data_IF_629422463418
#
_entry.id   IF_629422463418
#
_cell.length_a   1.000
_cell.length_b   1.000
_cell.length_c   1.000
_cell.angle_alpha   90.00
_cell.angle_beta   90.00
_cell.angle_gamma   90.00
#
_symmetry.space_group_name_H-M   'P 1'
#
loop_
_entity.id
_entity.type
_entity.pdbx_description
1 polymer ?
#
# COMPACT_ATOMS: atom_id res chain seq x y z
N UNK A 1 -53.79 4.17 13.85
CA UNK A 1 -51.84 3.39 13.75
C UNK A 1 -51.68 2.93 12.84
N UNK A 2 -51.05 3.22 11.71
CA UNK A 2 -50.77 2.56 10.60
C UNK A 2 -49.10 2.69 10.78
N UNK A 3 -48.41 1.26 10.90
CA UNK A 3 -47.60 1.02 10.42
C UNK A 3 -46.56 1.91 9.49
N UNK A 4 -46.10 2.73 9.47
CA UNK A 4 -44.66 3.14 8.20
C UNK A 4 -44.11 1.83 7.79
N UNK A 5 -44.30 1.03 7.20
CA UNK A 5 -43.02 0.75 6.31
C UNK A 5 -42.68 1.45 5.97
N UNK A 6 -41.45 1.59 6.21
CA UNK A 6 -39.87 1.69 5.79
C UNK A 6 -39.79 0.45 4.65
N UNK A 7 -39.52 1.69 3.45
CA UNK A 7 -39.01 0.71 2.45
C UNK A 7 -37.58 0.46 2.48
N UNK A 8 -37.43 -0.54 2.66
CA UNK A 8 -35.83 -0.58 2.88
C UNK A 8 -34.96 -1.29 1.46
N UNK A 9 -35.77 -1.50 0.34
CA UNK A 9 -35.18 -1.33 -1.03
C UNK A 9 -35.11 0.19 -1.84
N UNK A 10 -35.43 1.30 -1.34
CA UNK A 10 -35.17 2.50 -2.10
C UNK A 10 -34.06 2.92 -0.57
N UNK A 11 -33.86 2.27 0.51
CA UNK A 11 -32.60 2.91 1.10
C UNK A 11 -31.37 2.24 0.18
N UNK A 12 -31.19 1.01 0.48
CA UNK A 12 -30.42 0.01 -0.31
C UNK A 12 -30.17 0.77 -1.74
N UNK A 13 -30.62 1.41 -2.29
CA UNK A 13 -30.95 1.95 -3.92
C UNK A 13 -29.80 3.28 -3.79
N UNK A 14 -30.81 3.88 -2.71
CA UNK A 14 -30.10 5.54 -2.71
C UNK A 14 -28.57 5.51 -2.29
N UNK A 15 -28.65 4.41 -1.16
CA UNK A 15 -26.82 4.15 -0.80
C UNK A 15 -26.03 3.58 -1.77
N UNK A 16 -26.16 2.97 -2.53
CA UNK A 16 -25.59 2.24 -3.55
C UNK A 16 -25.54 3.08 -4.82
N UNK A 17 -26.00 4.18 -5.15
CA UNK A 17 -25.95 5.52 -5.74
C UNK A 17 -25.08 6.14 -5.45
N UNK A 18 -24.52 6.74 -4.58
CA UNK A 18 -23.91 7.34 -3.44
C UNK A 18 -22.67 6.76 -3.15
N UNK A 19 -22.09 5.41 -3.41
CA UNK A 19 -21.20 4.83 -3.25
C UNK A 19 -20.73 4.77 -4.59
N UNK A 20 -21.25 4.58 -6.04
CA UNK A 20 -21.09 4.29 -7.10
C UNK A 20 -20.20 5.56 -7.18
N UNK A 21 -20.99 7.43 -7.16
CA UNK A 21 -20.96 8.89 -7.28
C UNK A 21 -19.25 8.41 -6.56
N UNK A 22 -19.22 8.20 -5.34
CA UNK A 22 -17.76 8.39 -4.85
C UNK A 22 -16.69 7.79 -5.41
N UNK A 23 -16.66 6.09 -6.07
CA UNK A 23 -16.02 5.48 -7.01
C UNK A 23 -15.50 6.72 -8.25
N UNK A 24 -16.93 6.98 -7.96
CA UNK A 24 -16.46 7.46 -10.10
C UNK A 24 -15.45 8.65 -9.74
N UNK A 25 -15.59 9.34 -8.62
CA UNK A 25 -15.31 10.75 -8.11
C UNK A 25 -13.06 10.41 -7.82
N UNK A 26 -13.25 9.56 -7.25
CA UNK A 26 -12.07 9.10 -6.72
C UNK A 26 -11.24 8.39 -8.24
N UNK A 27 -12.16 8.21 -9.12
CA UNK A 27 -11.25 7.45 -10.69
C UNK A 27 -11.19 8.61 -11.21
N UNK A 28 -12.12 9.78 -11.20
CA UNK A 28 -11.19 10.67 -12.05
C UNK A 28 -10.61 11.60 -11.33
N UNK A 29 -10.59 11.94 -10.27
CA UNK A 29 -9.06 12.67 -9.32
C UNK A 29 -8.31 12.05 -9.50
N UNK A 30 -8.34 10.86 -9.88
CA UNK A 30 -7.10 9.33 -10.16
C UNK A 30 -6.31 9.16 -8.86
N UNK A 31 -5.79 7.51 -8.72
CA UNK A 31 -4.91 7.50 -7.55
C UNK A 31 -3.50 7.54 -8.20
N UNK A 32 -3.34 8.81 -7.32
CA UNK A 32 -1.68 9.19 -7.49
C UNK A 32 -1.10 8.01 -7.12
N UNK A 33 0.49 7.95 -7.75
CA UNK A 33 1.22 6.99 -7.50
C UNK A 33 1.86 7.34 -6.42
N UNK A 34 2.26 8.47 -6.14
CA UNK A 34 3.17 8.98 -5.42
C UNK A 34 2.62 9.06 -3.68
N UNK A 35 1.00 8.38 -4.15
CA UNK A 35 0.41 8.33 -2.15
C UNK A 35 0.84 6.63 -2.08
N UNK A 36 0.73 5.94 -2.75
CA UNK A 36 0.74 4.50 -2.88
C UNK A 36 2.52 4.38 -2.10
N UNK A 37 2.60 3.04 -1.43
CA UNK A 37 3.48 2.38 -0.46
C UNK A 37 3.66 0.94 -1.06
N UNK A 38 4.18 0.63 -1.62
CA UNK A 38 4.52 -0.80 -1.73
C UNK A 38 5.23 -1.48 -0.18
N UNK A 39 4.86 -2.39 0.71
CA UNK A 39 5.37 -3.09 1.48
C UNK A 39 6.68 -3.53 0.91
N UNK A 40 7.65 -3.44 1.28
CA UNK A 40 8.94 -4.47 1.15
C UNK A 40 9.26 -5.40 1.47
N UNK A 41 9.08 -6.66 1.34
CA UNK A 41 8.79 -8.03 1.57
C UNK A 41 10.59 -8.52 1.24
N UNK A 42 11.28 -8.05 -0.05
CA UNK A 42 12.57 -8.64 -0.52
C UNK A 42 13.31 -7.34 -0.83
N UNK A 43 13.91 -7.02 0.17
CA UNK A 43 14.55 -5.73 -0.34
C UNK A 43 16.35 -6.10 -1.12
N UNK A 44 17.03 -5.44 -1.83
CA UNK A 44 18.06 -6.05 -2.40
C UNK A 44 18.60 -4.44 -1.79
N UNK A 45 20.30 -4.86 -1.35
CA UNK A 45 20.85 -4.09 -0.77
C UNK A 45 22.18 -4.29 -1.39
N UNK A 46 22.89 -2.79 -1.60
CA UNK A 46 24.30 -2.79 -1.96
C UNK A 46 25.18 -2.29 -0.92
N UNK A 47 26.42 -2.99 -1.04
CA UNK A 47 27.25 -2.59 0.34
C UNK A 47 28.53 -1.88 -0.61
N UNK A 48 28.73 -0.95 -0.48
CA UNK A 48 29.69 0.30 -0.68
C UNK A 48 31.43 0.28 -0.06
N UNK A 49 32.20 -0.81 -0.11
CA UNK A 49 33.53 -0.17 0.84
C UNK A 49 34.38 0.21 0.07
N UNK A 50 35.21 1.25 0.44
CA UNK A 50 36.35 2.28 -0.01
C UNK A 50 37.77 1.62 0.32
N UNK A 51 37.97 0.88 1.74
CA UNK A 51 39.42 0.21 2.47
C UNK A 51 39.13 -0.90 2.26
N UNK A 52 40.09 -1.54 2.22
CA UNK A 52 40.24 -3.17 2.87
C UNK A 52 39.54 -3.50 3.79
N UNK A 53 39.79 -2.80 4.97
CA UNK A 53 39.28 -2.99 6.53
C UNK A 53 37.80 -3.03 6.18
N UNK A 54 37.45 -1.81 5.41
CA UNK A 54 35.75 -1.46 5.13
C UNK A 54 35.84 -2.79 4.23
N UNK A 55 36.32 -3.28 3.27
CA UNK A 55 35.64 -4.21 2.86
C UNK A 55 35.09 -6.06 3.77
N UNK A 56 35.96 -5.81 5.20
CA UNK A 56 36.04 -6.95 5.59
C UNK A 56 34.43 -6.81 6.75
N UNK A 57 34.60 -5.92 7.18
CA UNK A 57 33.34 -5.16 7.76
C UNK A 57 31.89 -5.51 6.71
N UNK A 58 31.92 -4.88 5.63
CA UNK A 58 30.90 -5.39 4.26
C UNK A 58 30.44 -6.78 4.17
N UNK A 59 31.85 -7.28 4.19
CA UNK A 59 31.62 -8.93 4.15
C UNK A 59 30.93 -9.44 4.95
N UNK A 60 31.55 -9.31 6.61
CA UNK A 60 30.49 -9.95 7.28
C UNK A 60 28.94 -9.13 7.39
N UNK A 61 28.58 -8.02 7.22
CA UNK A 61 27.60 -8.12 6.82
C UNK A 61 26.78 -8.46 6.11
N UNK A 62 27.21 -9.14 5.06
CA UNK A 62 26.67 -8.99 3.46
C UNK A 62 26.49 -10.60 4.29
N UNK A 63 26.98 -11.73 5.18
CA UNK A 63 26.73 -12.95 5.69
C UNK A 63 25.97 -13.05 6.04
N UNK A 64 25.10 -11.97 6.84
CA UNK A 64 24.14 -12.00 7.86
C UNK A 64 22.66 -11.59 7.46
N UNK A 65 22.73 -11.23 6.04
CA UNK A 65 21.34 -10.79 4.82
C UNK A 65 21.90 -10.96 3.90
N UNK A 66 20.24 -11.20 3.35
CA UNK A 66 19.82 -11.77 1.97
C UNK A 66 19.75 -10.47 1.62
N UNK A 67 19.65 -11.18 0.10
CA UNK A 67 19.95 -9.79 -1.42
C UNK A 67 21.12 -9.05 -1.42
N UNK A 68 22.04 -9.35 -1.28
CA UNK A 68 23.22 -8.03 -0.56
C UNK A 68 24.19 -8.70 -1.61
N UNK A 69 24.37 -7.60 -2.35
CA UNK A 69 25.53 -7.28 -3.27
C UNK A 69 27.04 -6.39 -2.62
N UNK A 70 28.18 -7.18 -2.70
CA UNK A 70 29.64 -5.76 -2.01
C UNK A 70 29.90 -5.82 -3.39
N UNK A 71 30.57 -3.99 -3.12
CA UNK A 71 31.07 -3.14 -4.27
C UNK A 71 32.32 -2.85 -3.65
N UNK A 72 33.77 -3.20 -4.12
CA UNK A 72 34.84 -2.62 -3.38
C UNK A 72 35.46 -2.01 -4.15
N UNK A 73 35.63 -0.61 -3.96
CA UNK A 73 35.99 0.75 -5.07
C UNK A 73 36.42 2.03 -4.47
N UNK A 74 37.93 1.70 -5.16
CA UNK A 74 38.60 3.22 -4.23
C UNK A 74 38.37 4.58 -5.07
N UNK A 75 38.45 4.63 -6.18
CA UNK A 75 38.14 5.39 -7.06
C UNK A 75 36.57 5.32 -8.15
N UNK A 76 36.14 6.56 -8.06
CA UNK A 76 34.53 6.93 -9.12
C UNK A 76 33.62 5.80 -8.42
N UNK A 77 33.42 6.33 -7.19
CA UNK A 77 32.57 5.88 -6.22
C UNK A 77 31.04 6.61 -6.40
N UNK A 78 31.21 7.63 -6.78
CA UNK A 78 30.08 8.52 -6.73
C UNK A 78 29.54 7.82 -8.21
N UNK A 79 30.41 7.78 -8.88
CA UNK A 79 29.46 7.03 -10.38
C UNK A 79 28.94 5.83 -10.04
N UNK A 80 29.49 5.06 -9.43
CA UNK A 80 28.90 3.38 -8.56
C UNK A 80 27.62 4.31 -7.88
N UNK A 81 27.91 5.03 -7.47
CA UNK A 81 26.43 5.18 -6.62
C UNK A 81 25.20 5.76 -7.41
N UNK A 82 25.51 6.44 -8.17
CA UNK A 82 24.51 6.55 -9.20
C UNK A 82 23.82 5.59 -10.38
N UNK A 83 24.91 4.78 -10.19
CA UNK A 83 24.48 3.71 -10.96
C UNK A 83 23.68 2.56 -10.23
N UNK A 84 24.14 2.48 -8.56
CA UNK A 84 23.11 1.61 -7.79
C UNK A 84 22.05 2.40 -7.51
N UNK A 85 21.52 3.55 -7.06
CA UNK A 85 20.59 4.76 -6.47
C UNK A 85 18.94 4.42 -6.77
N UNK A 86 19.26 3.94 -8.06
CA UNK A 86 17.56 3.80 -8.67
C UNK A 86 17.45 2.30 -8.64
N UNK A 87 18.44 1.08 -8.65
CA UNK A 87 18.48 -0.35 -9.00
C UNK A 87 18.22 -0.87 -7.68
N UNK A 88 18.91 -0.42 -6.39
CA UNK A 88 18.56 -0.53 -5.05
C UNK A 88 17.99 -0.48 -3.58
N UNK A 89 17.13 -1.09 -3.04
CA UNK A 89 16.03 -0.39 -2.00
C UNK A 89 16.86 0.52 -0.50
N UNK A 90 18.02 -0.03 -0.51
CA UNK A 90 18.87 0.43 0.22
C UNK A 90 20.49 0.53 -0.10
N UNK A 91 21.23 1.66 0.37
CA UNK A 91 22.82 1.94 -0.13
C UNK A 91 23.52 1.19 2.01
N UNK A 92 24.61 0.79 1.59
CA UNK A 92 25.10 0.69 3.11
C UNK A 92 26.82 1.23 2.61
N UNK A 93 26.95 2.59 3.31
CA UNK A 93 28.66 2.73 3.05
C UNK A 93 28.85 2.49 4.04
N UNK A 94 30.70 1.42 3.56
CA UNK A 94 31.45 1.11 4.95
C UNK A 94 32.54 2.43 4.66
N UNK A 95 32.11 3.62 5.17
CA UNK A 95 33.16 4.72 4.98
C UNK A 95 33.03 5.83 6.06
N UNK A 96 33.55 7.09 5.50
CA UNK A 96 33.13 8.28 6.46
C UNK A 96 32.00 8.83 5.71
N UNK A 97 30.88 9.36 7.09
CA UNK A 97 30.07 9.79 6.34
C UNK A 97 30.12 10.90 5.27
N UNK A 98 30.95 11.71 5.19
CA UNK A 98 30.98 13.05 4.62
C UNK A 98 31.80 12.13 3.27
N UNK A 99 31.93 11.01 2.92
CA UNK A 99 31.96 10.39 1.23
C UNK A 99 30.75 10.13 0.80
N UNK A 100 29.93 9.46 1.92
CA UNK A 100 28.74 8.99 1.64
C UNK A 100 27.52 10.30 1.26
N UNK A 101 27.43 11.17 1.67
CA UNK A 101 26.74 12.64 1.63
C UNK A 101 27.27 12.82 0.67
N UNK A 102 28.54 12.77 -0.02
CA UNK A 102 29.20 13.49 -1.41
C UNK A 102 28.86 12.77 -2.52
N UNK A 103 28.65 11.62 -2.34
CA UNK A 103 28.22 10.23 -3.28
C UNK A 103 26.65 10.33 -3.73
N UNK A 104 25.73 10.69 -2.90
CA UNK A 104 24.80 10.67 -2.98
C UNK A 104 23.79 12.22 -3.31
N UNK A 105 24.10 12.99 -2.92
CA UNK A 105 23.74 14.57 -2.96
C UNK A 105 23.07 14.91 -4.43
N UNK A 106 23.68 14.30 -5.42
CA UNK A 106 23.18 14.66 -6.82
C UNK A 106 22.14 13.98 -7.30
N UNK A 107 21.40 13.16 -6.31
CA UNK A 107 20.48 11.68 -6.94
C UNK A 107 19.11 11.98 -5.74
N UNK A 108 19.38 12.59 -4.88
CA UNK A 108 18.20 13.16 -4.09
C UNK A 108 17.16 13.63 -4.65
N UNK A 109 15.69 12.98 -4.06
CA UNK A 109 15.09 13.68 -4.98
C UNK A 109 13.99 13.56 -3.36
N UNK A 110 13.50 12.31 -3.03
CA UNK A 110 12.58 12.65 -1.62
C UNK A 110 12.52 11.85 -0.75
N UNK A 111 12.14 11.91 0.67
CA UNK A 111 11.96 10.30 1.62
C UNK A 111 11.13 9.77 0.83
N UNK A 112 10.59 9.24 0.04
CA UNK A 112 9.27 8.75 -0.40
C UNK A 112 10.04 7.92 -1.62
N UNK A 113 10.67 8.84 -2.56
CA UNK A 113 11.37 7.96 -3.61
C UNK A 113 13.11 7.17 -3.37
N UNK A 114 13.65 8.21 -1.98
CA UNK A 114 15.03 7.67 -2.32
C UNK A 114 15.45 6.56 -1.47
N UNK A 115 16.06 5.39 -1.73
CA UNK A 115 16.51 4.09 -0.93
C UNK A 115 17.11 4.87 0.61
N UNK A 116 17.21 3.68 1.27
CA UNK A 116 17.28 3.92 2.39
C UNK A 116 19.43 4.13 2.28
N UNK A 117 19.98 4.60 2.94
CA UNK A 117 21.24 4.68 3.37
C UNK A 117 21.71 5.00 4.20
N UNK A 118 22.29 4.34 4.81
CA UNK A 118 23.33 3.76 5.82
C UNK A 118 24.97 3.87 5.69
N UNK A 119 25.38 4.55 7.10
CA UNK A 119 26.99 4.74 7.04
C UNK A 119 27.37 3.92 8.00
N UNK A 120 28.60 3.09 7.80
CA UNK A 120 29.11 2.14 9.01
C UNK A 120 30.82 2.68 8.81
N UNK A 121 31.15 2.68 9.96
CA UNK A 121 32.55 2.56 10.27
C UNK A 121 33.49 1.84 9.94
N UNK A 122 34.74 1.60 9.34
CA UNK A 122 35.31 0.50 8.95
C UNK A 122 35.58 -0.10 10.06
N UNK A 123 35.87 0.17 11.06
CA UNK A 123 35.58 -0.86 12.10
C UNK A 123 34.07 -1.43 12.62
N UNK A 124 33.31 -0.96 11.86
CA UNK A 124 31.96 -1.36 12.34
C UNK A 124 31.47 -1.42 13.79
N UNK A 125 31.81 -0.21 14.24
CA UNK A 125 31.25 0.43 15.71
C UNK A 125 30.72 0.72 16.33
N UNK A 126 30.52 1.83 14.91
CA UNK A 126 29.12 2.77 14.73
C UNK A 126 28.18 2.39 13.11
N UNK A 127 26.89 2.06 13.55
CA UNK A 127 26.14 1.99 12.15
C UNK A 127 24.69 3.33 12.13
N UNK A 128 24.74 4.16 11.09
CA UNK A 128 24.11 5.39 11.31
C UNK A 128 23.26 5.25 10.36
N UNK A 129 21.66 5.55 10.47
CA UNK A 129 21.06 6.05 9.54
C UNK A 129 20.91 7.45 8.83
N UNK A 130 21.65 7.34 7.70
CA UNK A 130 21.54 8.95 6.70
C UNK A 130 20.51 8.95 6.48
N UNK A 131 19.93 8.64 5.62
CA UNK A 131 18.71 9.02 4.54
C UNK A 131 17.57 7.70 4.51
N UNK A 132 16.32 7.96 4.76
CA UNK A 132 15.32 7.22 4.34
C UNK A 132 14.99 6.61 5.56
N UNK A 133 14.66 7.14 7.08
CA UNK A 133 15.21 6.25 7.99
C UNK A 133 13.81 5.50 8.05
N UNK A 134 12.07 6.04 8.18
CA UNK A 134 11.51 5.36 7.92
C UNK A 134 10.46 4.45 6.67
N UNK A 135 10.39 5.34 5.59
CA UNK A 135 9.60 4.57 4.18
C UNK A 135 10.73 3.88 4.00
N UNK A 136 12.18 4.39 3.66
CA UNK A 136 13.27 3.70 2.99
C UNK A 136 13.83 2.78 3.83
N UNK A 137 12.96 2.34 5.20
CA UNK A 137 13.56 1.49 6.25
C UNK A 137 15.01 1.37 6.85
N UNK A 138 15.37 2.68 6.68
CA UNK A 138 16.65 2.58 6.79
C UNK A 138 17.35 2.11 8.49
N UNK A 139 16.08 3.13 9.44
CA UNK A 139 16.23 2.61 10.62
C UNK A 139 16.15 1.16 11.18
N UNK A 140 15.52 0.98 10.48
CA UNK A 140 15.13 -0.77 11.11
C UNK A 140 16.30 -1.57 10.55
N UNK A 141 16.79 -1.52 9.23
CA UNK A 141 17.95 -2.11 8.72
C UNK A 141 19.00 -1.65 9.77
N UNK A 142 19.30 -0.41 10.28
CA UNK A 142 20.81 0.11 10.88
C UNK A 142 20.73 -0.80 12.51
N UNK A 143 19.45 -1.36 12.96
CA UNK A 143 19.41 -1.81 14.05
C UNK A 143 19.78 -2.97 13.79
N UNK A 144 19.44 -3.52 13.01
CA UNK A 144 19.78 -5.35 12.52
C UNK A 144 20.99 -5.40 12.44
N UNK A 145 21.55 -4.60 11.30
CA UNK A 145 23.14 -4.50 11.67
C UNK A 145 23.95 -3.96 12.16
N UNK A 146 23.55 -3.25 13.33
CA UNK A 146 24.11 -2.84 14.72
C UNK A 146 23.82 -4.33 15.70
N UNK A 147 23.07 -5.27 15.63
CA UNK A 147 22.93 -6.48 16.19
C UNK A 147 23.49 -7.06 15.66
N UNK A 148 24.06 -7.27 14.32
CA UNK A 148 25.10 -8.35 13.73
C UNK A 148 26.47 -7.98 14.16
N UNK A 149 26.93 -6.62 13.71
CA UNK A 149 28.06 -6.30 14.37
C UNK A 149 28.70 -5.82 15.85
N UNK A 150 27.78 -5.91 16.54
CA UNK A 150 28.01 -5.41 18.19
C UNK A 150 28.04 -4.11 17.79
N UNK A 151 27.15 -3.43 16.80
CA UNK A 151 27.66 -1.98 16.96
C UNK A 151 26.87 -1.11 17.78
N UNK A 152 26.94 0.32 17.91
CA UNK A 152 25.79 1.43 18.58
C UNK A 152 25.33 1.72 17.04
N UNK A 153 24.01 1.49 16.47
CA UNK A 153 22.90 2.17 15.89
C UNK A 153 22.66 3.92 16.41
N UNK A 154 23.12 4.57 15.01
CA UNK A 154 22.68 5.88 15.29
C UNK A 154 21.72 6.37 14.54
N UNK A 155 20.45 6.46 15.63
CA UNK A 155 19.05 6.99 14.99
C UNK A 155 19.48 8.34 15.23
N UNK A 156 18.24 9.42 14.55
CA UNK A 156 17.78 10.89 15.15
C UNK A 156 16.72 11.31 14.96
N UNK A 157 15.94 9.84 14.08
CA UNK A 157 14.87 10.93 14.24
C UNK A 157 13.78 10.98 15.24
N UNK A 158 13.19 12.11 14.90
CA UNK A 158 12.57 12.15 16.33
C UNK A 158 11.03 11.89 16.65
N UNK A 159 10.36 11.24 15.96
CA UNK A 159 9.56 9.86 16.54
C UNK A 159 10.09 8.68 16.72
N UNK A 160 11.31 8.13 16.22
CA UNK A 160 12.34 7.27 17.18
C UNK A 160 12.85 7.41 18.21
N UNK A 161 13.38 8.97 18.56
CA UNK A 161 14.22 9.05 19.66
C UNK A 161 12.86 9.69 21.01
N UNK A 162 11.61 9.53 20.36
CA UNK A 162 10.52 9.96 21.41
C UNK A 162 9.91 8.51 21.55
N UNK A 163 10.42 7.31 21.03
CA UNK A 163 9.39 6.57 21.29
C UNK A 163 7.97 6.47 20.67
N UNK A 164 7.66 7.09 19.50
CA UNK A 164 6.21 7.48 19.44
C UNK A 164 5.95 6.25 18.11
N UNK A 165 4.90 6.03 17.48
CA UNK A 165 4.92 5.40 16.44
C UNK A 165 4.92 6.53 15.29
N UNK A 166 4.73 6.06 14.00
CA UNK A 166 4.77 7.28 12.65
C UNK A 166 3.39 6.58 11.81
N UNK A 167 2.52 7.34 10.93
CA UNK A 167 2.37 7.15 9.50
C UNK A 167 2.63 6.44 9.14
N UNK A 168 3.67 7.01 8.57
CA UNK A 168 4.10 6.67 7.35
C UNK A 168 5.04 5.46 7.42
N UNK A 169 5.51 4.85 8.48
CA UNK A 169 5.80 3.41 9.19
C UNK A 169 4.95 2.67 8.88
N UNK A 170 3.41 3.08 9.71
CA UNK A 170 2.57 2.05 9.47
C UNK A 170 2.33 1.72 8.07
N UNK A 171 2.20 2.96 7.24
CA UNK A 171 1.62 2.62 5.87
C UNK A 171 2.83 2.08 4.65
N UNK A 172 4.18 1.97 5.43
CA UNK A 172 5.35 1.33 4.59
C UNK A 172 5.20 -0.63 5.39
N UNK A 173 4.64 -0.77 6.75
CA UNK A 173 4.75 -1.89 6.80
C UNK A 173 3.41 -2.68 6.25
N UNK A 174 2.48 -1.87 6.34
CA UNK A 174 1.01 -2.49 5.81
C UNK A 174 0.81 -2.01 4.58
N UNK A 175 1.66 -1.66 3.50
CA UNK A 175 1.53 -1.24 2.16
C UNK A 175 0.41 -0.95 1.81
N UNK A 176 -0.13 -0.13 1.18
CA UNK A 176 -1.45 0.97 1.08
C UNK A 176 -1.34 2.10 0.12
N UNK A 177 -2.51 2.98 0.13
CA UNK A 177 -2.84 4.38 -0.18
C UNK A 177 -2.95 4.45 0.78
N UNK A 178 -2.82 6.06 0.77
CA UNK A 178 -3.44 7.39 1.84
C UNK A 178 -2.99 8.47 0.95
N UNK A 179 -4.63 9.08 0.34
CA UNK A 179 -4.35 10.58 -0.17
C UNK A 179 -3.63 11.42 0.27
N UNK A 180 -2.74 12.06 0.07
CA UNK A 180 -2.26 13.14 0.02
C UNK A 180 -0.61 12.71 1.18
N UNK A 181 -0.41 11.37 1.00
CA UNK A 181 0.28 10.85 1.84
C UNK A 181 1.30 11.37 2.79
N UNK A 182 2.36 12.14 1.81
CA UNK A 182 3.48 13.60 2.39
C UNK A 182 3.09 14.37 3.26
N UNK A 183 1.70 15.21 3.14
CA UNK A 183 1.40 16.06 4.12
C UNK A 183 0.71 15.31 5.19
N UNK A 184 -0.26 13.81 5.18
CA UNK A 184 -0.62 13.61 6.17
C UNK A 184 -0.07 12.78 7.30
N UNK A 185 1.38 12.26 6.81
CA UNK A 185 1.79 11.85 7.38
C UNK A 185 2.75 12.48 8.49
N UNK A 186 3.31 13.95 7.76
CA UNK A 186 3.85 15.20 8.45
C UNK A 186 2.64 15.56 9.41
N UNK A 187 1.56 15.74 9.25
CA UNK A 187 0.79 16.23 10.30
C UNK A 187 0.24 15.51 11.31
N UNK A 188 0.32 13.83 10.82
CA UNK A 188 -0.14 12.83 12.05
C UNK A 188 1.65 12.57 12.57
N UNK A 189 2.74 12.74 12.17
CA UNK A 189 4.05 12.78 12.79
C UNK A 189 4.09 13.65 14.16
N UNK A 190 3.54 15.17 13.50
CA UNK A 190 3.61 16.26 14.44
C UNK A 190 2.62 16.09 15.43
N UNK A 191 1.35 15.78 15.23
CA UNK A 191 0.62 16.12 16.53
C UNK A 191 0.78 14.73 17.30
N UNK A 192 1.31 13.23 16.99
CA UNK A 192 2.07 12.68 17.90
C UNK A 192 3.23 13.42 18.61
N UNK A 193 4.12 13.52 18.36
CA UNK A 193 5.42 14.60 18.73
C UNK A 193 5.06 15.52 20.20
N UNK A 194 3.72 16.29 19.40
CA UNK A 194 3.22 17.55 20.45
C UNK A 194 2.15 16.90 21.30
N UNK A 195 2.28 15.69 21.69
CA UNK A 195 1.22 15.16 22.62
C UNK A 195 -0.06 14.81 22.29
N UNK A 196 -0.55 15.74 20.88
CA UNK A 196 -1.91 15.37 20.47
C UNK A 196 -2.62 14.20 20.29
N UNK A 197 -4.02 14.09 20.80
CA UNK A 197 -4.95 12.58 20.47
C UNK A 197 -5.13 12.55 18.66
N UNK A 198 -4.32 11.10 18.43
CA UNK A 198 -4.26 11.05 17.42
C UNK A 198 -5.14 9.09 17.81
N UNK A 199 -6.15 9.13 16.90
CA UNK A 199 -7.05 7.71 16.92
C UNK A 199 -6.29 6.49 15.75
N UNK A 200 -6.17 5.24 15.79
CA UNK A 200 -6.13 4.55 14.53
C UNK A 200 -7.69 3.38 14.78
N UNK A 201 -7.76 3.26 13.75
CA UNK A 201 -9.47 1.91 13.76
C UNK A 201 -8.31 0.85 12.86
N UNK A 202 -8.79 -0.28 12.83
CA UNK A 202 -8.45 -1.15 12.15
C UNK A 202 -9.58 -2.15 12.16
N UNK A 203 -10.17 -2.14 10.52
CA UNK A 203 -11.37 -2.94 9.93
C UNK A 203 -10.79 -4.62 10.78
N UNK A 204 -11.93 -5.23 10.59
CA UNK A 204 -11.61 -6.84 10.98
C UNK A 204 -10.60 -7.34 10.54
N UNK A 205 -10.35 -7.29 8.82
CA UNK A 205 -9.76 -8.10 8.18
C UNK A 205 -8.37 -7.41 8.10
N UNK A 206 -7.68 -6.59 8.94
CA UNK A 206 -6.44 -5.98 9.59
C UNK A 206 -6.00 -5.22 10.34
N UNK A 207 -6.84 -6.56 11.60
CA UNK A 207 -6.70 -6.61 12.76
C UNK A 207 -5.39 -7.04 13.39
N UNK A 208 -5.43 -8.06 12.56
CA UNK A 208 -3.80 -8.92 13.08
C UNK A 208 -2.11 -7.68 12.74
N UNK A 209 -2.58 -7.01 11.98
CA UNK A 209 -1.27 -6.03 11.48
C UNK A 209 -0.98 -5.29 12.98
N UNK A 210 -1.54 -5.32 13.87
CA UNK A 210 -1.59 -4.54 14.94
C UNK A 210 -0.55 -4.78 15.95
N UNK A 211 0.00 -6.04 15.58
CA UNK A 211 0.96 -6.89 16.37
C UNK A 211 2.23 -6.58 15.62
N UNK A 212 2.59 -6.36 14.52
CA UNK A 212 3.68 -5.96 13.92
C UNK A 212 4.14 -4.55 14.02
N UNK A 213 2.79 -3.45 14.41
CA UNK A 213 3.19 -1.93 13.82
C UNK A 213 3.91 -1.46 15.61
N UNK A 214 4.79 -0.44 15.62
CA UNK A 214 4.28 0.37 17.00
C UNK A 214 3.46 1.43 16.76
N UNK A 215 2.45 1.49 17.61
CA UNK A 215 1.42 2.07 17.71
C UNK A 215 1.48 2.66 19.14
N UNK A 216 2.55 3.28 19.41
CA UNK A 216 2.95 4.39 20.57
C UNK A 216 2.59 5.28 20.30
N UNK A 217 1.63 6.19 21.34
CA UNK A 217 1.22 7.58 21.10
C UNK A 217 -0.22 7.36 20.10
N UNK A 218 -0.39 6.62 19.55
CA UNK A 218 -2.45 6.23 19.18
C UNK A 218 -2.88 5.77 20.02
N UNK A 219 -4.33 6.31 20.13
CA UNK A 219 -5.20 5.88 20.88
C UNK A 219 -5.84 5.05 19.98
N UNK A 220 -6.27 3.27 20.56
CA UNK A 220 -6.46 2.60 19.86
C UNK A 220 -8.15 2.58 19.68
N UNK A 221 -9.01 2.77 18.31
CA UNK A 221 -10.37 2.79 18.73
C UNK A 221 -11.31 1.58 17.90
N UNK A 222 -12.08 1.57 18.71
CA UNK A 222 -12.85 0.14 17.66
C UNK A 222 -14.57 0.27 18.16
N UNK A 223 -15.49 -0.68 17.90
CA UNK A 223 -16.91 0.08 17.96
C UNK A 223 -17.51 0.10 18.98
N UNK A 224 -16.63 0.05 20.08
CA UNK A 224 -17.30 0.16 21.31
C UNK A 224 -16.75 1.21 22.09
N UNK A 225 -15.76 1.98 21.58
CA UNK A 225 -15.07 3.48 22.04
C UNK A 225 -16.35 4.58 21.70
N UNK A 226 -17.20 5.43 22.69
CA UNK A 226 -17.69 6.35 22.76
C UNK A 226 -17.41 6.96 21.11
N UNK A 227 -18.75 7.73 21.16
CA UNK A 227 -18.80 8.82 19.78
C UNK A 227 -18.19 10.28 20.48
N UNK A 228 -18.53 10.13 21.84
CA UNK A 228 -18.07 11.82 22.65
C UNK A 228 -16.41 11.61 22.56
N UNK A 229 -15.79 10.42 22.63
CA UNK A 229 -13.90 10.24 23.10
C UNK A 229 -13.65 10.59 21.30
N UNK A 230 -14.65 9.65 20.43
CA UNK A 230 -13.86 9.70 19.01
C UNK A 230 -14.07 11.14 18.88
N UNK A 231 -14.72 11.97 19.11
CA UNK A 231 -15.01 13.36 18.94
C UNK A 231 -13.90 14.57 19.78
N UNK A 232 -13.29 13.89 20.60
CA UNK A 232 -12.29 14.53 21.03
C UNK A 232 -10.49 14.28 20.39
N UNK A 233 -10.49 13.34 19.68
CA UNK A 233 -9.05 13.37 18.73
C UNK A 233 -9.16 14.64 17.57
N UNK A 234 -7.90 14.79 17.79
CA UNK A 234 -7.26 15.62 16.96
C UNK A 234 -6.84 15.08 15.59
N UNK A 235 -6.72 13.67 15.07
CA UNK A 235 -6.59 12.94 13.72
C UNK A 235 -7.82 11.86 14.19
N UNK A 236 -7.87 11.17 13.12
CA UNK A 236 -7.96 9.29 13.18
C UNK A 236 -7.90 8.97 12.22
N UNK A 237 -7.20 8.02 12.06
CA UNK A 237 -6.42 7.17 10.68
C UNK A 237 -7.91 5.59 10.53
N UNK A 238 -8.11 5.33 9.84
CA UNK A 238 -8.34 4.11 9.69
C UNK A 238 -7.69 3.32 8.54
N UNK A 239 -8.20 1.98 9.36
CA UNK A 239 -6.99 1.11 8.38
C UNK A 239 -7.94 0.28 7.63
N UNK A 240 -8.61 0.40 6.62
CA UNK A 240 -9.57 -0.55 6.22
C UNK A 240 -9.09 -0.30 3.86
N UNK A 241 -9.68 -1.89 3.44
CA UNK A 241 -9.97 -1.47 1.82
C UNK A 241 -11.64 -1.36 1.62
N UNK A 242 -12.25 -0.68 2.62
CA UNK A 242 -13.67 -0.53 2.47
C UNK A 242 -14.20 0.69 1.51
N UNK A 243 -15.00 0.79 0.85
CA UNK A 243 -15.02 2.36 0.25
C UNK A 243 -15.96 3.24 1.67
N UNK A 244 -16.96 2.27 2.20
CA UNK A 244 -17.47 3.00 3.75
C UNK A 244 -16.98 2.20 4.57
N UNK A 245 -16.58 1.99 5.83
CA UNK A 245 -16.50 1.51 7.21
C UNK A 245 -16.85 1.90 8.25
N UNK A 246 -17.51 1.81 9.33
CA UNK A 246 -18.27 2.13 10.25
C UNK A 246 -17.61 3.45 10.71
N UNK A 247 -16.28 3.65 10.82
CA UNK A 247 -15.46 5.30 11.17
C UNK A 247 -16.02 6.09 10.15
N UNK A 248 -16.31 6.28 8.55
CA UNK A 248 -16.63 6.95 8.14
C UNK A 248 -18.24 7.45 7.89
N UNK A 249 -19.23 6.21 8.71
CA UNK A 249 -20.36 6.46 9.23
C UNK A 249 -20.49 7.63 10.98
N UNK A 250 -19.09 7.39 11.38
CA UNK A 250 -19.38 8.05 13.09
C UNK A 250 -18.64 9.84 12.77
N UNK A 251 -17.71 10.05 11.80
CA UNK A 251 -17.37 10.93 11.62
C UNK A 251 -18.20 12.08 10.44
N UNK A 252 -19.25 11.36 9.90
CA UNK A 252 -20.11 11.98 9.07
C UNK A 252 -21.00 12.62 10.00
N UNK A 253 -21.49 11.70 10.97
CA UNK A 253 -22.27 12.24 12.47
C UNK A 253 -21.81 13.10 12.91
N UNK A 254 -20.62 13.15 13.44
CA UNK A 254 -19.64 14.10 14.50
C UNK A 254 -19.70 15.53 13.77
N UNK A 255 -19.43 15.20 12.49
CA UNK A 255 -19.02 16.80 11.72
C UNK A 255 -20.77 17.12 10.96
N UNK A 256 -21.96 16.46 11.13
CA UNK A 256 -23.06 16.62 11.01
C UNK A 256 -23.53 17.59 12.26
N UNK A 257 -23.36 16.83 13.58
CA UNK A 257 -24.00 17.49 14.72
C UNK A 257 -23.19 18.84 15.60
N UNK A 258 -21.96 18.54 14.67
CA UNK A 258 -21.46 20.36 15.28
C UNK A 258 -20.47 20.88 14.02
N UNK A 259 -21.32 22.03 13.66
CA UNK A 259 -20.85 23.17 12.88
C UNK A 259 -19.75 23.61 13.08
N UNK A 260 -18.98 23.87 14.30
CA UNK A 260 -17.54 23.79 15.00
C UNK A 260 -16.77 22.95 15.40
N UNK A 261 -16.90 21.81 14.69
CA UNK A 261 -15.90 20.66 14.38
C UNK A 261 -15.31 20.38 13.53
N UNK A 262 -15.22 21.40 12.28
CA UNK A 262 -14.32 21.29 11.34
C UNK A 262 -12.98 20.88 11.59
N UNK A 263 -12.12 20.42 12.77
CA UNK A 263 -11.04 20.63 13.18
C UNK A 263 -10.42 19.03 13.24
N UNK A 264 -11.60 18.13 13.19
CA UNK A 264 -11.20 16.84 12.99
C UNK A 264 -10.65 15.94 11.98
N UNK A 265 -9.47 15.87 11.65
CA UNK A 265 -8.68 15.61 10.67
C UNK A 265 -9.14 13.68 10.76
N UNK A 266 -9.30 13.36 9.46
CA UNK A 266 -9.82 12.39 8.92
C UNK A 266 -8.67 11.55 7.70
N UNK A 267 -8.44 10.53 8.09
CA UNK A 267 -7.45 10.07 6.96
C UNK A 267 -7.81 8.40 7.00
N UNK A 268 -7.84 7.98 5.71
CA UNK A 268 -8.21 6.60 4.96
C UNK A 268 -7.11 5.68 4.55
N UNK A 269 -6.40 4.93 5.61
CA UNK A 269 -5.39 4.25 5.21
C UNK A 269 -5.56 2.75 4.19
N UNK A 270 -5.83 2.59 3.04
CA UNK A 270 -6.51 1.88 2.13
C UNK A 270 -5.42 0.58 1.77
N UNK A 271 -4.94 -0.65 2.53
CA UNK A 271 -4.35 -1.86 2.26
C UNK A 271 -4.19 -2.14 0.88
N UNK A 272 -3.41 -1.85 0.11
CA UNK A 272 -3.28 -2.92 -1.58
C UNK A 272 -3.25 -3.85 -1.39
N UNK A 273 -4.55 -4.91 -1.07
CA UNK A 273 -4.40 -6.51 -0.77
C UNK A 273 -5.31 -6.99 -2.25
N UNK A 274 -6.45 -6.01 -2.71
CA UNK A 274 -7.40 -6.53 -3.51
C UNK A 274 -6.88 -6.69 -5.05
N UNK A 275 -6.84 -8.12 -5.62
CA UNK A 275 -6.79 -8.28 -7.15
C UNK A 275 -8.43 -8.36 -7.88
N UNK A 276 -8.37 -7.75 -8.73
CA UNK A 276 -9.38 -7.76 -9.64
C UNK A 276 -9.29 -8.64 -10.96
N UNK A 277 -10.26 -9.73 -11.13
CA UNK A 277 -10.35 -10.67 -12.58
C UNK A 277 -11.39 -9.58 -13.50
N UNK A 278 -11.18 -9.72 -14.63
CA UNK A 278 -11.61 -8.91 -15.83
C UNK A 278 -11.85 -9.86 -16.47
N UNK A 279 -13.44 -9.59 -17.44
CA UNK A 279 -13.72 -10.06 -18.49
C UNK A 279 -14.59 -9.22 -19.61
N UNK A 280 -14.49 -8.67 -20.98
CA UNK A 280 -14.87 -7.90 -21.55
C UNK A 280 -15.13 -8.71 -23.16
N UNK A 281 -16.45 -8.07 -23.55
CA UNK A 281 -17.10 -8.70 -25.18
C UNK A 281 -15.88 -7.80 -25.37
N UNK A 282 -15.39 -8.02 -27.07
CA UNK A 282 -14.50 -7.52 -27.67
C UNK A 282 -14.90 -5.73 -28.44
N UNK A 283 -13.80 -5.20 -28.08
CA UNK A 283 -14.06 -3.61 -28.49
C UNK A 283 -15.30 -2.92 -27.48
N UNK A 284 -15.15 -3.44 -25.99
CA UNK A 284 -15.73 -2.43 -25.44
C UNK A 284 -15.26 -1.15 -24.93
N UNK A 285 -16.11 -0.13 -24.84
CA UNK A 285 -15.84 1.37 -24.60
C UNK A 285 -15.01 1.23 -23.14
N UNK A 286 -13.62 2.10 -22.91
CA UNK A 286 -13.46 2.21 -21.73
C UNK A 286 -14.24 2.87 -21.03
N UNK A 287 -15.24 3.87 -20.92
CA UNK A 287 -16.23 4.69 -19.87
C UNK A 287 -17.12 3.67 -19.43
N UNK A 288 -17.26 2.96 -20.32
CA UNK A 288 -18.52 1.78 -19.96
C UNK A 288 -17.92 0.51 -19.40
N UNK A 289 -16.43 0.43 -19.50
CA UNK A 289 -15.81 -0.65 -18.47
C UNK A 289 -15.67 -0.01 -16.85
N UNK A 290 -15.29 1.00 -16.83
CA UNK A 290 -15.07 2.19 -15.72
C UNK A 290 -16.25 2.25 -14.86
N UNK A 291 -17.47 2.63 -15.80
CA UNK A 291 -18.93 2.92 -14.94
C UNK A 291 -19.76 1.35 -14.29
N UNK A 292 -19.44 0.62 -14.80
CA UNK A 292 -19.68 -0.86 -14.43
C UNK A 292 -19.00 -1.47 -13.78
N UNK A 293 -17.48 -1.15 -13.32
CA UNK A 293 -16.45 -0.99 -12.32
C UNK A 293 -16.87 -0.56 -11.42
N UNK A 294 -17.52 0.78 -11.36
CA UNK A 294 -17.58 1.63 -10.40
C UNK A 294 -18.83 1.02 -9.61
N UNK A 295 -19.80 0.55 -10.27
CA UNK A 295 -20.96 0.02 -10.03
C UNK A 295 -20.22 -1.27 -8.85
N UNK A 296 -19.68 -1.98 -9.67
CA UNK A 296 -19.43 -3.39 -9.06
C UNK A 296 -18.25 -3.12 -7.52
N UNK A 297 -17.42 -2.06 -7.87
CA UNK A 297 -16.65 -1.33 -6.91
C UNK A 297 -17.62 -1.20 -5.65
N UNK A 298 -18.87 -0.49 -5.94
CA UNK A 298 -19.84 0.32 -4.94
C UNK A 298 -20.70 -0.92 -4.01
N UNK A 299 -20.76 -1.68 -5.13
CA UNK A 299 -21.83 -3.02 -4.56
C UNK A 299 -20.98 -3.93 -3.39
N UNK A 300 -19.59 -3.76 -3.27
CA UNK A 300 -18.94 -4.78 -3.13
C UNK A 300 -18.29 -4.44 -1.78
N UNK A 301 -18.64 -2.60 -1.51
CA UNK A 301 -17.65 -2.01 -0.70
C UNK A 301 -16.65 -2.15 -0.65
N UNK A 302 -15.81 -1.91 -1.98
CA UNK A 302 -14.33 -1.53 -2.27
C UNK A 302 -13.65 -0.43 -2.49
N UNK A 303 -12.77 -0.13 -1.67
CA UNK A 303 -12.10 1.10 -2.58
C UNK A 303 -11.23 0.86 -3.42
N UNK A 304 -11.52 1.63 -4.62
CA UNK A 304 -10.43 1.19 -6.35
C UNK A 304 -9.16 1.36 -5.66
N UNK A 305 -8.85 2.74 -4.70
CA UNK A 305 -7.31 2.15 -4.39
C UNK A 305 -6.66 1.04 -3.60
N UNK A 306 -7.71 0.23 -3.26
CA UNK A 306 -7.64 -1.01 -2.74
C UNK A 306 -6.59 -2.05 -3.55
N UNK A 307 -7.09 -1.91 -4.82
CA UNK A 307 -6.55 -3.09 -6.40
C UNK A 307 -4.93 -3.02 -6.50
N UNK A 308 -4.45 -3.54 -6.32
CA UNK A 308 -2.75 -3.47 -6.54
C UNK A 308 -2.66 -4.48 -8.12
N UNK A 309 -3.72 -5.60 -8.37
CA UNK A 309 -3.49 -6.36 -9.90
C UNK A 309 -4.84 -6.42 -10.44
N UNK A 310 -4.69 -6.58 -11.52
CA UNK A 310 -5.48 -6.85 -12.48
C UNK A 310 -5.52 -7.85 -13.27
N UNK A 311 -6.50 -9.27 -14.07
CA UNK A 311 -5.83 -10.16 -14.24
C UNK A 311 -6.99 -10.52 -15.45
N UNK A 312 -6.75 -10.91 -16.42
CA UNK A 312 -7.67 -11.55 -17.87
C UNK A 312 -6.27 -12.74 -18.53
N UNK A 313 -7.40 -13.30 -19.83
CA UNK A 313 -6.90 -13.91 -20.14
C UNK A 313 -6.57 -13.44 -21.39
N UNK A 314 -5.46 -14.27 -21.83
CA UNK A 314 -4.13 -13.41 -23.26
C UNK A 314 -4.88 -12.78 -24.21
N UNK A 315 -6.13 -13.62 -24.62
CA UNK A 315 -6.89 -13.05 -26.03
C UNK A 315 -7.40 -11.71 -25.44
N UNK A 316 -7.14 -11.01 -24.33
CA UNK A 316 -7.63 -9.63 -24.08
C UNK A 316 -6.44 -9.02 -23.80
N UNK A 317 -4.99 -9.06 -24.15
CA UNK A 317 -4.08 -8.11 -24.08
C UNK A 317 -4.03 -7.13 -24.84
N UNK A 318 -4.64 -7.19 -25.78
CA UNK A 318 -4.80 -5.88 -26.54
C UNK A 318 -6.45 -4.60 -26.05
N UNK A 319 -6.78 -5.15 -25.25
CA UNK A 319 -8.19 -4.85 -25.07
C UNK A 319 -8.15 -3.52 -24.45
N UNK A 320 -8.51 -2.03 -24.90
CA UNK A 320 -8.02 -0.75 -24.39
C UNK A 320 -8.48 -0.47 -23.07
N UNK A 321 -10.12 -0.82 -22.85
CA UNK A 321 -11.09 -1.08 -21.73
C UNK A 321 -10.27 -1.05 -20.68
N UNK A 322 -9.87 -2.55 -20.54
CA UNK A 322 -8.82 -3.40 -19.56
C UNK A 322 -7.57 -2.54 -19.53
N UNK A 323 -6.80 -2.51 -20.10
CA UNK A 323 -5.35 -1.81 -20.05
C UNK A 323 -5.77 -0.19 -19.07
N UNK A 324 -6.64 0.63 -19.84
CA UNK A 324 -7.17 1.70 -19.28
C UNK A 324 -7.82 1.56 -17.62
N UNK A 325 -8.30 0.59 -17.50
CA UNK A 325 -9.00 0.42 -15.83
C UNK A 325 -7.73 0.81 -15.36
N UNK A 326 -6.97 -0.58 -15.89
CA UNK A 326 -5.81 -1.02 -14.77
C UNK A 326 -5.13 0.31 -14.72
N UNK A 327 -4.71 1.06 -15.27
CA UNK A 327 -4.27 2.07 -15.64
C UNK A 327 -4.75 3.34 -14.36
N UNK A 328 -5.88 3.32 -14.66
CA UNK A 328 -6.70 4.21 -13.46
C UNK A 328 -6.91 3.70 -12.02
N UNK A 329 -6.45 2.89 -11.91
CA UNK A 329 -6.43 1.60 -10.76
C UNK A 329 -4.99 1.59 -9.93
N UNK A 330 -3.98 2.20 -10.47
CA UNK A 330 -2.75 1.81 -10.68
C UNK A 330 -2.24 0.63 -10.29
N UNK A 331 -3.01 -0.14 -11.12
CA UNK A 331 -2.62 -1.89 -11.15
C UNK A 331 -1.79 -2.72 -11.82
N UNK A 332 -1.62 -3.37 -12.03
CA UNK A 332 -0.18 -4.06 -12.72
C UNK A 332 -1.11 -5.02 -13.34
N UNK A 333 -1.67 -4.70 -14.89
CA UNK A 333 -2.24 -5.92 -15.75
C UNK A 333 -1.41 -7.31 -16.46
N UNK A 334 -2.30 -8.47 -15.31
CA UNK A 334 -1.64 -9.50 -15.52
C UNK A 334 -2.43 -10.38 -16.45
N UNK A 335 -1.77 -11.66 -17.23
CA UNK A 335 -2.24 -12.13 -18.28
C UNK A 335 -1.91 -13.88 -17.89
N UNK A 336 -3.17 -14.35 -18.59
CA UNK A 336 -3.37 -15.40 -18.24
C UNK A 336 -3.41 -16.63 -19.52
N UNK A 337 -3.00 -17.60 -19.93
CA UNK A 337 -3.01 -18.01 -20.86
C UNK A 337 -4.29 -19.68 -20.59
N UNK A 338 -4.79 -20.27 -21.56
CA UNK A 338 -6.09 -21.32 -21.08
C UNK A 338 -5.37 -22.11 -20.24
N UNK A 339 -4.49 -22.49 -20.23
CA UNK A 339 -4.21 -23.93 -19.60
C UNK A 339 -4.08 -23.38 -17.93
N UNK A 340 -3.40 -22.54 -17.49
CA UNK A 340 -3.38 -21.74 -16.13
C UNK A 340 -4.83 -21.27 -15.52
N UNK A 341 -5.70 -21.09 -16.44
CA UNK A 341 -7.37 -20.72 -16.40
C UNK A 341 -8.09 -22.21 -16.34
N UNK A 342 -7.53 -22.70 -17.10
CA UNK A 342 -8.35 -24.41 -16.87
C UNK A 342 -7.57 -25.02 -15.73
N UNK A 343 -6.67 -24.64 -14.65
CA UNK A 343 -6.31 -25.36 -13.42
C UNK A 343 -7.09 -24.80 -12.37
N UNK A 344 -8.12 -24.06 -12.62
CA UNK A 344 -8.83 -23.14 -11.19
C UNK A 344 -10.52 -23.23 -11.96
N UNK A 345 -10.96 -23.06 -13.24
CA UNK A 345 -12.13 -22.62 -13.81
C UNK A 345 -13.12 -23.68 -13.66
N UNK A 346 -12.80 -24.81 -12.91
CA UNK A 346 -13.70 -25.62 -12.60
C UNK A 346 -14.38 -25.66 -11.35
N UNK A 347 -13.89 -24.68 -10.62
CA UNK A 347 -14.16 -24.03 -9.39
C UNK A 347 -15.87 -23.46 -9.13
N UNK A 348 -15.20 -22.51 -10.37
CA UNK A 348 -16.57 -21.33 -10.69
C UNK A 348 -17.54 -21.96 -11.54
N UNK A 349 -18.20 -20.88 -11.54
CA UNK A 349 -19.80 -20.96 -12.67
C UNK A 349 -19.53 -21.73 -14.25
N UNK A 350 -19.71 -22.70 -14.87
CA UNK A 350 -19.62 -22.46 -15.86
C UNK A 350 -20.11 -21.99 -17.27
N UNK A 351 -20.04 -21.41 -17.85
CA UNK A 351 -20.52 -20.96 -19.20
C UNK A 351 -19.73 -21.69 -20.50
N UNK A 352 -20.82 -22.15 -21.52
CA UNK A 352 -21.07 -22.96 -22.91
C UNK A 352 -20.56 -22.02 -23.67
N UNK A 353 -21.29 -20.80 -23.64
CA UNK A 353 -20.53 -19.71 -24.61
C UNK A 353 -19.45 -19.05 -24.50
N UNK A 354 -18.94 -18.91 -23.31
CA UNK A 354 -17.33 -18.63 -22.79
C UNK A 354 -16.37 -20.28 -23.32
N UNK A 355 -16.25 -20.63 -23.21
CA UNK A 355 -16.16 -21.89 -23.35
C UNK A 355 -15.76 -22.34 -24.80
N UNK A 356 -17.11 -21.68 -25.54
CA UNK A 356 -17.09 -22.06 -27.22
C UNK A 356 -16.18 -20.97 -27.85
N UNK A 357 -16.01 -20.24 -26.87
CA UNK A 357 -15.34 -18.51 -27.56
C UNK A 357 -13.83 -18.34 -27.16
N UNK A 358 -13.62 -18.91 -26.06
CA UNK A 358 -12.38 -18.50 -25.04
C UNK A 358 -11.32 -19.55 -24.93
N UNK A 359 -12.16 -20.95 -24.74
CA UNK A 359 -11.30 -22.36 -24.29
C UNK A 359 -11.70 -22.45 -22.53
N UNK A 360 -12.01 -21.81 -21.73
CA UNK A 360 -12.66 -22.06 -20.72
C UNK A 360 -13.98 -21.52 -20.29
N UNK A 361 -14.13 -22.18 -19.17
CA UNK A 361 -15.51 -21.89 -18.47
C UNK A 361 -16.05 -20.64 -17.72
N UNK A 362 -14.80 -19.89 -17.48
CA UNK A 362 -15.29 -19.23 -16.72
C UNK A 362 -13.81 -17.59 -16.96
N UNK A 363 -13.23 -16.89 -16.72
CA UNK A 363 -12.47 -15.75 -16.93
C UNK A 363 -12.43 -15.04 -15.69
N UNK A 364 -13.62 -14.15 -15.20
CA UNK A 364 -12.78 -13.14 -13.91
C UNK A 364 -12.60 -13.69 -12.96
N UNK A 365 -13.62 -14.63 -12.50
CA UNK A 365 -13.35 -15.22 -11.31
C UNK A 365 -11.68 -16.51 -11.08
N UNK A 366 -11.75 -17.12 -11.95
CA UNK A 366 -10.60 -17.82 -12.10
C UNK A 366 -9.36 -16.53 -12.30
N UNK A 367 -9.54 -15.61 -12.51
CA UNK A 367 -8.14 -14.84 -12.93
C UNK A 367 -8.20 -14.04 -11.61
N UNK A 368 -8.86 -13.61 -11.10
CA UNK A 368 -9.04 -13.17 -9.33
C UNK A 368 -8.28 -14.55 -8.46
N UNK A 369 -8.52 -15.73 -8.44
CA UNK A 369 -8.29 -16.18 -7.79
C UNK A 369 -6.75 -16.62 -7.90
N UNK A 370 -6.25 -16.72 -9.11
CA UNK A 370 -4.92 -17.39 -9.93
C UNK A 370 -3.79 -15.88 -8.92
N UNK A 371 -4.53 -14.50 -8.80
CA UNK A 371 -3.57 -13.56 -8.27
C UNK A 371 -3.57 -13.44 -7.06
N UNK A 372 -4.86 -13.72 -6.31
CA UNK A 372 -5.21 -13.69 -4.61
C UNK A 372 -5.10 -15.00 -4.32
N UNK A 373 -5.22 -16.05 -4.75
CA UNK A 373 -5.80 -17.39 -4.08
C UNK A 373 -7.15 -17.59 -2.86
N UNK A 374 -7.73 -16.44 -2.96
CA UNK A 374 -9.24 -16.56 -2.44
C UNK A 374 -10.31 -15.63 -3.24
N UNK A 375 -11.34 -15.95 -4.18
CA UNK A 375 -12.08 -15.02 -4.58
C UNK A 375 -13.10 -14.67 -3.02
N UNK A 376 -13.30 -12.85 -3.51
CA UNK A 376 -14.75 -12.29 -1.98
C UNK A 376 -15.83 -11.96 -2.35
N UNK A 377 -15.68 -12.31 -3.56
CA UNK A 377 -16.89 -11.84 -4.51
C UNK A 377 -17.82 -12.34 -5.48
N UNK A 378 -18.98 -12.26 -5.47
CA UNK A 378 -19.83 -12.95 -6.59
C UNK A 378 -19.74 -12.52 -7.89
N UNK A 379 -19.57 -13.12 -8.71
CA UNK A 379 -19.39 -13.27 -10.13
C UNK A 379 -20.14 -11.47 -10.76
N UNK A 380 -19.85 -10.67 -10.73
CA UNK A 380 -20.62 -9.18 -11.56
C UNK A 380 -20.70 -9.88 -13.16
N UNK A 381 -21.79 -9.76 -13.83
CA UNK A 381 -21.79 -9.11 -15.00
C UNK A 381 -23.00 -8.44 -15.67
N UNK A 382 -22.67 -7.55 -16.30
CA UNK A 382 -23.64 -6.90 -17.04
C UNK A 382 -23.24 -6.26 -18.31
N UNK A 383 -23.94 -5.53 -18.61
CA UNK A 383 -23.66 -4.99 -20.16
C UNK A 383 -22.23 -5.63 -20.96
N UNK A 384 -21.95 -6.86 -21.08
CA UNK A 384 -20.78 -7.50 -21.80
C UNK A 384 -19.46 -7.44 -21.13
N UNK A 385 -19.22 -6.77 -20.14
CA UNK A 385 -18.33 -6.92 -18.80
C UNK A 385 -18.44 -8.00 -17.92
N UNK A 386 -17.70 -8.08 -17.07
CA UNK A 386 -17.40 -9.39 -16.02
C UNK A 386 -16.39 -9.11 -14.88
N UNK A 387 -16.95 -9.23 -13.63
CA UNK A 387 -15.65 -8.50 -12.65
C UNK A 387 -15.81 -9.65 -11.37
N UNK A 388 -14.88 -9.83 -10.64
CA UNK A 388 -14.38 -10.52 -9.44
C UNK A 388 -13.54 -10.02 -9.01
N UNK A 389 -13.59 -9.92 -7.18
CA UNK A 389 -12.84 -9.48 -6.32
C UNK A 389 -11.74 -10.74 -5.72
N UNK A 390 -10.66 -10.93 -5.65
CA UNK A 390 -9.88 -11.60 -4.63
C UNK A 390 -9.11 -11.07 -3.67
N UNK A 391 -8.84 -11.23 -2.81
CA UNK A 391 -7.94 -10.76 -1.23
C UNK A 391 -6.89 -11.99 -1.15
N UNK A 392 -5.15 -11.07 -1.60
CA UNK A 392 -4.36 -11.62 -1.47
C UNK A 392 -4.19 -11.66 -0.02
N UNK A 393 -3.68 -12.87 0.52
CA UNK A 393 -2.76 -12.72 2.06
C UNK A 393 -2.03 -12.09 2.32
N UNK A 394 -1.74 -11.31 3.36
CA UNK A 394 -0.57 -10.23 4.24
C UNK A 394 0.71 -11.13 4.04
#
# INVERSE_FOLDING_TARGET
MEKNKFDLDTISIDKNIDSKNEVDRILENGISKKDIVIAKKNIRIAIIAVTEKGKNTAEKIASELENVDVFFQKRGIKELTGELFNKYECIIFVSACGIAVRCISPFLKSKFEDPAVLVVDDNGNNVISLLSGHIGGANEITLKIADVLNANPVITTSTDTNKKGALDVIVSKIGGYVENLRESAKLVNSYLVDDKRVGIYFDSDYESEKDSLNLSGFELIDEKTEIDEIAKLDALISVTDKLRCWVDEIIYNIKKDNEEKEDLIYIKLVPRRIALGMGCRKNTETEKMIEEFSMFSALNNIHPAAIVKTGSLIIKKDEKCMIDLSKALCAEFNLFDVDEICTCDYMFDKSEFVKKNTGVYSVAQPSAYLLSGNVISEKYKNNGTTFAFGRMKG
#
